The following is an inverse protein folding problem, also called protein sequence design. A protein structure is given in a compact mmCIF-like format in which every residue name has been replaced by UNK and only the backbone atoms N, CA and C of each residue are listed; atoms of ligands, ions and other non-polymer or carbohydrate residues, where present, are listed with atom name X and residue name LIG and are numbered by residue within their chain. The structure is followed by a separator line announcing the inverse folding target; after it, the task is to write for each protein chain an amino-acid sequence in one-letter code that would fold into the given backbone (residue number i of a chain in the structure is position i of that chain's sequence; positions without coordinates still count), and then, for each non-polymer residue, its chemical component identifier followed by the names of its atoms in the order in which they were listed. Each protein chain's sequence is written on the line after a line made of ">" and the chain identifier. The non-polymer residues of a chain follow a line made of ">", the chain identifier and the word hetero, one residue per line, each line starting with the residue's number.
data_IF_832334382131
#
_entry.id   IF_832334382131
#
_cell.length_a   1.000
_cell.length_b   1.000
_cell.length_c   1.000
_cell.angle_alpha   90.00
_cell.angle_beta   90.00
_cell.angle_gamma   90.00
#
_symmetry.space_group_name_H-M   'P 1'
#
loop_
_entity.id
_entity.type
_entity.pdbx_description
1 polymer ?
#
# COMPACT_ATOMS: atom_id res chain seq x y z
N UNK A 1 12.62 -28.56 15.89
CA UNK A 1 12.69 -27.19 16.77
C UNK A 1 11.02 -26.52 17.18
N UNK A 2 10.86 -27.29 18.51
CA UNK A 2 9.24 -26.54 18.64
C UNK A 2 9.36 -25.13 18.98
N UNK A 3 8.75 -24.22 18.51
CA UNK A 3 8.48 -22.77 19.05
C UNK A 3 7.86 -22.78 20.35
N UNK A 4 8.18 -22.20 21.48
CA UNK A 4 8.35 -22.28 22.65
C UNK A 4 6.03 -21.64 23.01
N UNK A 5 5.30 -22.26 23.40
CA UNK A 5 4.23 -21.35 23.14
C UNK A 5 4.17 -20.47 24.15
N UNK A 6 3.55 -18.95 23.67
CA UNK A 6 3.46 -18.08 24.44
C UNK A 6 2.79 -17.92 25.85
N UNK A 7 2.86 -18.10 26.63
CA UNK A 7 1.75 -17.63 28.16
C UNK A 7 0.29 -16.49 27.13
N UNK A 8 -0.61 -17.15 27.42
CA UNK A 8 -1.67 -15.84 27.45
C UNK A 8 -1.45 -13.76 28.22
N UNK A 9 -0.87 -14.49 29.24
CA UNK A 9 -0.12 -12.95 29.57
C UNK A 9 0.56 -11.92 28.91
N UNK A 10 1.34 -12.60 27.89
CA UNK A 10 2.26 -11.74 27.28
C UNK A 10 0.94 -11.09 26.05
N UNK A 11 0.57 -11.99 25.37
CA UNK A 11 -0.51 -10.98 24.50
C UNK A 11 -1.06 -10.05 24.85
N UNK A 12 -2.01 -9.86 25.66
CA UNK A 12 -2.76 -9.17 26.78
C UNK A 12 -2.01 -7.82 26.58
N UNK A 13 -0.22 -7.88 27.77
CA UNK A 13 0.50 -7.54 28.07
C UNK A 13 0.82 -6.42 26.60
N UNK A 14 1.26 -6.91 25.62
CA UNK A 14 1.74 -6.59 24.22
C UNK A 14 0.30 -5.57 23.90
N UNK A 15 -1.28 -5.56 23.41
CA UNK A 15 -2.00 -5.03 22.82
C UNK A 15 -2.06 -3.60 23.88
N UNK A 16 -2.01 -3.70 25.18
CA UNK A 16 -2.12 -3.05 25.71
C UNK A 16 -0.65 -1.71 25.79
N UNK A 17 0.11 -1.92 25.41
CA UNK A 17 1.61 -1.41 25.31
C UNK A 17 1.70 -0.82 23.64
N UNK A 18 0.72 -1.69 22.77
CA UNK A 18 0.82 -1.38 21.30
C UNK A 18 -0.35 0.35 21.47
N UNK A 19 -0.97 -0.28 22.40
CA UNK A 19 -2.17 0.60 22.27
C UNK A 19 -1.80 2.13 22.67
N UNK A 20 -1.24 2.09 23.93
CA UNK A 20 -0.43 3.16 25.00
C UNK A 20 0.58 3.61 23.67
N UNK A 21 1.31 3.37 23.05
CA UNK A 21 1.86 3.62 21.83
C UNK A 21 1.60 4.46 21.57
N UNK A 22 0.31 3.77 20.29
CA UNK A 22 -0.08 4.56 19.63
C UNK A 22 -1.07 5.44 20.01
N UNK A 23 -1.66 5.99 21.21
CA UNK A 23 -2.20 7.24 21.67
C UNK A 23 -1.50 8.09 21.78
N UNK A 24 -0.33 8.21 22.17
CA UNK A 24 1.09 9.26 22.66
C UNK A 24 1.67 9.42 21.38
N UNK A 25 1.64 8.45 20.26
CA UNK A 25 2.40 8.79 18.83
C UNK A 25 1.52 9.84 18.09
N UNK A 26 -0.19 9.32 18.17
CA UNK A 26 -0.88 10.27 17.74
C UNK A 26 -1.30 11.63 18.29
N UNK A 27 -0.43 12.04 19.39
CA UNK A 27 -1.32 13.06 20.33
C UNK A 27 0.10 13.88 19.58
N UNK A 28 1.59 13.29 19.60
CA UNK A 28 2.44 14.01 19.42
C UNK A 28 2.54 14.26 17.85
N UNK A 29 1.81 13.43 16.70
CA UNK A 29 2.20 13.96 15.29
C UNK A 29 0.51 14.31 14.37
N UNK A 30 -0.32 14.47 15.39
CA UNK A 30 -1.86 15.25 14.82
C UNK A 30 -1.82 16.50 15.27
N UNK A 31 -1.75 17.69 14.19
CA UNK A 31 -1.18 18.86 14.88
C UNK A 31 -2.96 19.57 14.91
N UNK A 32 -3.54 18.41 14.97
CA UNK A 32 -5.12 19.17 15.57
C UNK A 32 -5.55 17.75 16.23
N UNK A 33 -5.63 17.61 17.42
CA UNK A 33 -6.48 16.73 18.64
C UNK A 33 -7.64 16.23 18.08
N UNK A 34 -8.50 17.46 17.50
CA UNK A 34 -9.86 16.65 16.89
C UNK A 34 -10.19 15.91 15.70
N UNK A 35 -8.99 15.80 15.04
CA UNK A 35 -8.94 14.54 14.05
C UNK A 35 -8.57 13.05 14.66
N UNK A 36 -7.64 13.23 16.19
CA UNK A 36 -7.33 11.99 16.86
C UNK A 36 -8.98 11.05 17.06
N UNK A 37 -8.94 10.26 16.55
CA UNK A 37 -10.17 9.62 16.52
C UNK A 37 -9.55 7.68 16.54
N UNK A 38 -10.82 6.95 17.22
CA UNK A 38 -10.55 5.68 17.13
C UNK A 38 -9.82 4.94 15.78
N UNK A 39 -10.26 5.16 14.70
CA UNK A 39 -9.99 4.83 13.66
C UNK A 39 -7.90 5.19 13.13
N UNK A 40 -8.00 6.50 13.48
CA UNK A 40 -6.60 6.32 13.87
C UNK A 40 -5.90 5.43 14.47
N UNK A 41 -6.41 5.13 15.99
CA UNK A 41 -5.92 4.44 16.90
C UNK A 41 -5.55 3.04 16.54
N UNK A 42 -6.42 2.27 15.56
CA UNK A 42 -6.75 0.84 15.38
C UNK A 42 -5.58 0.98 13.89
N UNK A 43 -6.04 2.09 13.36
CA UNK A 43 -5.09 2.20 12.12
C UNK A 43 -3.68 1.72 12.48
N UNK A 44 -2.63 2.58 13.55
CA UNK A 44 -1.62 2.72 13.96
C UNK A 44 -1.18 1.39 14.81
N UNK A 45 -2.59 0.65 15.49
CA UNK A 45 -2.41 -0.28 16.18
C UNK A 45 -1.83 -1.84 15.23
N UNK A 46 -2.70 -2.09 14.21
CA UNK A 46 -2.65 -3.01 13.22
C UNK A 46 -1.11 -2.27 12.62
N UNK A 47 -0.75 -1.55 12.18
CA UNK A 47 0.55 -1.33 11.74
C UNK A 47 1.77 -1.69 12.39
N UNK A 48 1.62 -1.36 13.44
CA UNK A 48 2.20 -1.96 15.01
C UNK A 48 2.48 -3.49 15.07
N UNK A 49 1.53 -4.05 15.28
CA UNK A 49 1.08 -5.16 15.49
C UNK A 49 1.93 -6.02 14.33
N UNK A 50 1.18 -5.84 12.90
CA UNK A 50 2.30 -6.00 11.83
C UNK A 50 4.03 -6.44 11.97
N UNK A 51 3.95 -4.94 12.69
CA UNK A 51 6.08 -4.89 12.64
C UNK A 51 6.35 -5.82 14.04
N UNK A 52 5.42 -6.11 14.94
CA UNK A 52 5.79 -7.55 16.01
C UNK A 52 6.08 -8.53 15.25
N UNK A 53 4.77 -9.07 14.96
CA UNK A 53 4.20 -10.34 14.03
C UNK A 53 5.78 -10.84 13.27
N UNK A 54 6.55 -9.40 12.58
CA UNK A 54 7.71 -10.08 11.50
C UNK A 54 8.75 -10.04 12.30
N UNK A 55 9.15 -9.33 13.45
CA UNK A 55 10.25 -9.70 14.00
C UNK A 55 9.81 -11.30 14.66
N UNK A 56 9.16 -11.78 15.28
CA UNK A 56 9.23 -13.43 15.78
C UNK A 56 9.30 -14.52 14.74
N UNK A 57 8.91 -13.89 13.57
CA UNK A 57 8.89 -14.72 12.15
C UNK A 57 10.04 -14.97 11.47
N UNK A 58 11.05 -14.29 12.05
CA UNK A 58 12.65 -13.67 11.25
C UNK A 58 13.26 -15.30 11.10
N UNK A 59 13.18 -15.68 9.22
CA UNK A 59 13.88 -16.82 9.03
C UNK A 59 15.44 -16.48 9.44
N UNK A 60 15.68 -17.75 9.78
CA UNK A 60 17.24 -17.72 10.12
C UNK A 60 18.48 -18.04 9.19
N UNK A 61 17.76 -17.31 7.66
CA UNK A 61 19.00 -18.18 6.53
C UNK A 61 19.42 -16.46 6.00
N UNK A 62 19.62 -16.80 4.59
CA UNK A 62 20.21 -16.12 3.61
C UNK A 62 19.09 -14.99 2.91
N UNK A 63 17.74 -15.52 3.25
CA UNK A 63 16.68 -14.60 3.31
C UNK A 63 16.36 -13.23 3.46
N UNK A 64 16.95 -13.52 5.36
CA UNK A 64 16.29 -12.57 5.96
C UNK A 64 16.68 -10.84 5.78
N UNK A 65 17.93 -10.79 4.53
CA UNK A 65 17.71 -9.32 4.35
C UNK A 65 16.64 -8.97 3.58
N UNK A 66 16.29 -9.80 2.84
CA UNK A 66 15.64 -9.28 1.58
C UNK A 66 13.94 -9.43 2.39
N UNK A 67 13.64 -10.63 3.13
CA UNK A 67 12.21 -9.90 4.16
C UNK A 67 12.12 -9.19 4.97
N UNK A 68 13.24 -8.99 5.67
CA UNK A 68 13.57 -7.48 6.58
C UNK A 68 13.27 -6.25 6.05
N UNK A 69 13.84 -6.50 4.59
CA UNK A 69 14.01 -5.22 3.92
C UNK A 69 12.02 -5.03 3.28
N UNK A 70 11.87 -5.95 2.71
CA UNK A 70 10.49 -6.08 2.54
C UNK A 70 9.19 -5.60 3.40
N UNK A 71 9.83 -6.41 4.68
CA UNK A 71 8.71 -5.84 5.65
C UNK A 71 8.31 -4.71 6.33
N UNK A 72 9.90 -4.18 6.00
CA UNK A 72 10.04 -2.65 6.74
C UNK A 72 9.71 -1.75 5.38
N UNK A 73 9.60 -2.27 4.19
CA UNK A 73 8.97 -1.45 2.95
C UNK A 73 7.19 -1.10 3.00
N UNK A 74 6.88 -2.29 3.35
CA UNK A 74 5.31 -2.41 3.44
C UNK A 74 4.96 -1.61 4.76
N UNK A 75 6.05 -1.90 5.88
CA UNK A 75 5.14 -1.18 7.11
C UNK A 75 5.23 0.72 6.95
N UNK A 76 6.26 0.93 6.26
CA UNK A 76 6.51 2.59 6.10
C UNK A 76 5.39 2.86 5.21
N UNK A 77 5.13 2.26 3.27
CA UNK A 77 4.05 2.05 2.79
C UNK A 77 2.92 2.60 3.67
N UNK A 78 2.16 1.56 4.54
CA UNK A 78 1.10 1.42 5.83
C UNK A 78 0.86 2.80 6.22
N UNK A 79 2.23 3.19 7.32
CA UNK A 79 2.06 4.02 7.91
C UNK A 79 2.47 5.65 7.43
N UNK A 80 2.75 5.79 5.89
CA UNK A 80 2.79 6.78 4.53
C UNK A 80 1.30 6.94 4.53
N UNK A 81 0.65 6.09 4.38
CA UNK A 81 -0.82 5.64 4.07
C UNK A 81 -1.80 6.42 5.06
N UNK A 82 -1.23 5.87 6.37
CA UNK A 82 -1.94 6.58 7.59
C UNK A 82 -2.08 7.92 8.13
N UNK A 83 -0.97 8.20 7.73
CA UNK A 83 -0.50 9.98 7.74
C UNK A 83 -1.66 10.35 6.86
N UNK A 84 -1.57 10.16 5.55
CA UNK A 84 -1.89 11.20 4.45
C UNK A 84 -3.42 11.07 4.67
N UNK A 85 -3.97 10.19 5.03
CA UNK A 85 -5.42 9.47 5.78
C UNK A 85 -6.17 10.95 6.71
N UNK A 86 -5.19 11.52 7.39
CA UNK A 86 -4.86 12.35 8.55
C UNK A 86 -4.65 13.91 8.82
N UNK A 87 -3.82 13.91 7.04
CA UNK A 87 -3.32 15.13 6.40
C UNK A 87 -2.44 15.31 7.26
N UNK A 88 -1.26 14.52 7.82
CA UNK A 88 0.00 15.23 8.67
C UNK A 88 0.44 15.22 7.54
N UNK A 89 1.01 17.17 6.92
CA UNK A 89 1.95 17.39 5.89
C UNK A 89 3.25 17.17 6.91
N UNK A 90 4.19 17.74 5.91
CA UNK A 90 5.84 18.19 6.47
C UNK A 90 6.47 17.30 7.10
N UNK A 91 5.91 16.48 7.41
CA UNK A 91 6.73 15.11 8.54
C UNK A 91 7.07 14.17 7.16
N UNK A 92 8.87 13.61 7.19
CA UNK A 92 9.07 12.86 6.38
C UNK A 92 8.68 11.41 7.53
N UNK A 93 7.70 10.15 6.47
CA UNK A 93 7.38 9.13 7.37
C UNK A 93 8.13 8.46 8.16
N UNK A 94 10.01 8.43 8.17
CA UNK A 94 10.56 8.13 8.44
C UNK A 94 11.06 8.40 9.62
N UNK A 95 10.85 10.36 10.02
CA UNK A 95 11.05 10.58 11.20
C UNK A 95 9.68 10.24 12.08
N UNK A 96 8.48 10.17 11.79
CA UNK A 96 7.02 9.54 12.23
C UNK A 96 7.60 8.47 12.52
N UNK A 97 8.31 7.58 11.97
CA UNK A 97 8.50 6.08 13.08
C UNK A 97 9.28 6.46 14.10
N UNK A 98 10.58 7.28 13.85
CA UNK A 98 11.36 7.33 14.66
C UNK A 98 10.79 8.13 16.10
N UNK A 99 9.62 9.02 15.84
CA UNK A 99 8.89 9.34 16.98
C UNK A 99 7.81 8.06 18.00
N UNK A 100 7.62 7.66 16.46
CA UNK A 100 6.77 6.27 17.12
C UNK A 100 7.82 5.34 18.11
N UNK A 101 9.07 4.67 17.78
CA UNK A 101 10.17 4.01 18.38
C UNK A 101 9.95 4.88 19.31
N UNK A 102 10.27 6.39 19.75
CA UNK A 102 10.91 6.68 21.03
C UNK A 102 9.40 6.99 21.84
N UNK A 103 8.26 6.36 21.64
CA UNK A 103 7.49 6.41 22.71
C UNK A 103 7.40 4.87 22.93
N UNK A 104 8.33 3.97 22.91
CA UNK A 104 8.51 2.79 23.43
C UNK A 104 9.63 3.01 24.43
N UNK A 105 8.91 3.23 25.45
CA UNK A 105 10.35 3.32 26.73
C UNK A 105 10.45 2.22 27.40
N UNK A 106 9.34 0.54 27.01
CA UNK A 106 10.02 -0.37 27.57
C UNK A 106 10.96 -0.87 26.25
N UNK A 107 12.27 -1.99 27.38
CA UNK A 107 13.31 -2.24 26.56
C UNK A 107 12.68 -3.70 25.76
N UNK A 108 11.91 -4.35 26.22
CA UNK A 108 11.29 -5.50 25.49
C UNK A 108 10.79 -5.52 24.56
N UNK A 109 10.21 -4.45 24.02
CA UNK A 109 9.47 -4.10 22.81
C UNK A 109 9.98 -2.79 21.64
N UNK A 110 10.98 -2.36 22.31
CA UNK A 110 12.16 -1.89 21.44
C UNK A 110 13.13 -2.58 20.22
N UNK A 111 13.16 -3.45 20.69
CA UNK A 111 14.12 -4.85 19.70
C UNK A 111 12.56 -5.28 19.13
N UNK A 112 11.51 -5.47 19.00
CA UNK A 112 10.97 -6.06 18.29
C UNK A 112 9.94 -4.73 16.86
N UNK A 113 10.54 -3.57 17.02
CA UNK A 113 9.79 -2.60 16.32
C UNK A 113 11.54 -1.58 16.03
N UNK A 114 12.24 -2.18 16.57
CA UNK A 114 13.85 -1.86 16.08
C UNK A 114 14.85 -2.22 14.64
N UNK A 115 13.71 -3.37 14.18
CA UNK A 115 13.87 -4.01 12.86
C UNK A 115 14.22 -3.42 11.98
N UNK A 116 13.42 -2.35 11.22
CA UNK A 116 13.55 -1.21 10.75
C UNK A 116 14.10 -0.06 10.65
N UNK A 117 15.01 0.16 11.59
CA UNK A 117 15.96 1.28 11.87
C UNK A 117 17.11 1.41 11.53
N UNK A 118 17.74 0.28 10.86
CA UNK A 118 19.10 0.47 10.26
C UNK A 118 19.22 -0.42 8.39
N UNK A 119 17.29 -0.69 8.39
CA UNK A 119 17.30 -0.63 6.77
C UNK A 119 17.46 0.70 5.98
N UNK A 120 17.65 0.78 4.90
CA UNK A 120 17.51 1.31 3.50
C UNK A 120 16.40 1.70 3.48
N UNK A 121 15.53 2.10 3.80
CA UNK A 121 13.82 2.31 3.71
C UNK A 121 13.96 2.72 2.27
N UNK A 122 13.27 2.25 1.28
CA UNK A 122 13.03 2.78 0.07
C UNK A 122 12.07 3.56 0.42
N UNK A 123 11.08 3.87 1.03
CA UNK A 123 10.55 5.41 1.78
C UNK A 123 10.70 6.40 1.53
N UNK A 124 12.22 6.87 1.09
CA UNK A 124 11.98 8.22 0.60
C UNK A 124 12.30 8.41 -0.47
N UNK A 125 11.79 7.51 -1.13
CA UNK A 125 12.25 6.81 -2.81
C UNK A 125 10.82 6.33 -3.85
N UNK A 126 10.41 6.25 -2.65
CA UNK A 126 8.45 5.86 -3.40
C UNK A 126 8.41 7.12 -4.08
N UNK A 127 8.56 6.99 -5.36
CA UNK A 127 7.57 7.99 -6.02
C UNK A 127 6.43 7.23 -6.37
N UNK A 128 5.58 8.40 -6.62
CA UNK A 128 4.15 8.58 -6.69
C UNK A 128 3.46 7.44 -7.98
N UNK A 129 4.38 7.34 -8.41
CA UNK A 129 3.86 5.84 -9.57
C UNK A 129 4.07 4.26 -8.18
N UNK A 130 5.36 4.32 -8.21
CA UNK A 130 4.99 2.84 -7.04
C UNK A 130 4.51 2.87 -5.58
N UNK A 131 4.09 4.13 -5.15
CA UNK A 131 3.42 4.29 -3.86
C UNK A 131 1.94 3.72 -4.67
N UNK A 132 1.38 4.58 -5.46
CA UNK A 132 -0.03 4.20 -6.31
C UNK A 132 -0.14 2.64 -6.46
N UNK A 133 0.85 2.23 -7.07
CA UNK A 133 0.94 0.92 -7.64
C UNK A 133 0.83 -0.18 -6.02
N UNK A 134 1.50 0.03 -5.56
CA UNK A 134 1.23 -0.66 -3.71
C UNK A 134 -0.28 -0.29 -3.34
N UNK A 135 -0.08 0.80 -3.29
CA UNK A 135 -2.10 1.14 -2.25
C UNK A 135 -2.65 0.31 -3.70
N UNK A 136 -2.99 0.01 -4.90
CA UNK A 136 -3.95 -0.96 -5.65
C UNK A 136 -3.62 -2.02 -5.26
N UNK A 137 -2.67 -2.51 -5.50
CA UNK A 137 -2.34 -4.02 -5.30
C UNK A 137 -2.85 -4.43 -3.09
N UNK A 138 -2.40 -3.58 -2.71
CA UNK A 138 -2.91 -3.82 -1.57
C UNK A 138 -4.73 -3.88 -1.11
N UNK A 139 -5.10 -2.46 -1.99
CA UNK A 139 -6.96 -2.48 -2.32
C UNK A 139 -7.31 -4.18 -2.52
N UNK A 140 -6.59 -4.50 -3.75
CA UNK A 140 -6.90 -6.06 -4.70
C UNK A 140 -6.49 -6.92 -4.00
N UNK A 141 -5.92 -7.11 -2.91
CA UNK A 141 -5.43 -8.27 -1.85
C UNK A 141 -6.65 -7.87 -0.96
N UNK A 142 -6.77 -6.96 -0.11
CA UNK A 142 -8.08 -7.05 0.97
C UNK A 142 -9.53 -7.12 -0.11
N UNK A 143 -9.92 -6.78 -1.22
CA UNK A 143 -11.08 -7.21 -1.73
C UNK A 143 -10.80 -8.75 -1.89
N UNK A 144 -9.83 -9.40 -2.12
CA UNK A 144 -9.46 -10.95 -2.56
C UNK A 144 -10.08 -11.29 -1.11
N UNK A 145 -9.27 -10.83 0.00
CA UNK A 145 -9.59 -11.62 1.10
C UNK A 145 -11.18 -11.48 1.66
N UNK A 146 -11.93 -10.04 1.23
CA UNK A 146 -13.38 -10.31 1.54
C UNK A 146 -14.33 -11.17 0.68
N UNK A 147 -13.40 -11.88 -0.33
CA UNK A 147 -14.59 -12.95 -1.10
C UNK A 147 -14.05 -13.87 -0.72
N UNK A 148 -12.70 -14.16 -0.14
CA UNK A 148 -12.36 -15.37 0.35
C UNK A 148 -13.73 -16.14 1.66
N UNK A 149 -13.81 -15.08 2.46
CA UNK A 149 -14.36 -14.89 3.42
C UNK A 149 -15.81 -15.12 3.77
N UNK A 150 -16.17 -14.26 2.42
CA UNK A 150 -17.67 -13.42 2.47
C UNK A 150 -18.58 -14.30 1.50
N UNK A 151 -19.21 -14.89 1.45
CA UNK A 151 -20.15 -15.40 0.18
C UNK A 151 -21.25 -14.50 -0.20
N UNK A 152 -21.24 -13.58 0.05
CA UNK A 152 -22.49 -12.53 -0.17
C UNK A 152 -21.74 -11.52 -0.85
N UNK A 153 -20.66 -11.32 -0.31
CA UNK A 153 -19.55 -9.99 -1.05
C UNK A 153 -19.55 -10.39 -2.64
N UNK A 154 -19.53 -11.23 -2.84
CA UNK A 154 -19.33 -12.17 -4.13
C UNK A 154 -19.81 -11.48 -5.19
N UNK A 155 -20.95 -11.32 -5.22
CA UNK A 155 -21.68 -10.54 -6.65
C UNK A 155 -21.57 -9.19 -6.87
N UNK A 156 -21.61 -8.12 -5.83
CA UNK A 156 -21.22 -6.91 -5.60
C UNK A 156 -19.60 -6.54 -6.36
N UNK A 157 -18.94 -7.05 -5.35
CA UNK A 157 -17.44 -6.67 -5.62
C UNK A 157 -16.97 -7.93 -7.07
N UNK A 158 -17.55 -8.91 -7.07
CA UNK A 158 -16.61 -9.11 -7.84
C UNK A 158 -16.73 -8.71 -9.66
N UNK A 159 -17.63 -8.13 -10.62
CA UNK A 159 -17.71 -7.43 -11.37
C UNK A 159 -16.77 -6.42 -11.26
N UNK A 160 -16.85 -5.32 -10.73
CA UNK A 160 -16.04 -4.37 -10.30
C UNK A 160 -14.93 -4.85 -10.12
N UNK A 161 -14.59 -5.41 -9.55
CA UNK A 161 -12.88 -5.35 -9.12
C UNK A 161 -12.37 -6.33 -10.38
N UNK A 162 -12.94 -7.57 -11.20
CA UNK A 162 -12.35 -8.01 -12.29
C UNK A 162 -12.29 -6.85 -13.47
N UNK A 163 -13.07 -6.19 -13.70
CA UNK A 163 -13.37 -4.98 -14.28
C UNK A 163 -11.87 -4.16 -14.22
N UNK A 164 -11.64 -3.60 -13.06
CA UNK A 164 -10.23 -2.82 -12.69
C UNK A 164 -9.12 -3.72 -13.04
N UNK A 165 -9.58 -4.85 -12.78
CA UNK A 165 -7.44 -5.53 -12.76
C UNK A 165 -8.20 -5.88 -14.17
N UNK A 166 -8.77 -6.14 -15.29
CA UNK A 166 -8.64 -6.47 -16.90
C UNK A 166 -8.29 -4.87 -17.28
N UNK A 167 -8.80 -3.76 -17.12
CA UNK A 167 -8.61 -2.78 -17.09
C UNK A 167 -6.80 -2.48 -16.99
N UNK A 168 -6.42 -2.46 -15.91
CA UNK A 168 -5.02 -2.78 -15.83
C UNK A 168 -4.19 -3.65 -16.30
N UNK A 169 -4.83 -4.67 -16.52
CA UNK A 169 -4.29 -5.63 -17.49
C UNK A 169 -3.93 -5.66 -18.73
N UNK A 170 -5.05 -4.31 -19.61
CA UNK A 170 -4.50 -4.22 -20.60
C UNK A 170 -3.55 -3.21 -20.70
N UNK A 171 -3.10 -2.04 -19.57
CA UNK A 171 -2.22 -1.37 -20.10
C UNK A 171 -0.51 -2.48 -19.65
N UNK A 172 -0.99 -3.54 -19.30
CA UNK A 172 0.46 -4.58 -18.87
C UNK A 172 0.87 -5.59 -20.30
N UNK A 173 0.08 -5.09 -21.43
CA UNK A 173 0.57 -5.76 -23.05
C UNK A 173 2.24 -5.53 -23.66
N UNK A 174 2.76 -7.05 -23.23
CA UNK A 174 4.02 -6.77 -24.01
C UNK A 174 5.06 -6.66 -22.55
N UNK A 175 4.79 -5.98 -21.24
CA UNK A 175 5.34 -5.43 -20.50
C UNK A 175 5.66 -6.47 -19.49
N UNK A 176 7.10 -7.33 -19.03
CA UNK A 176 7.44 -7.58 -18.26
C UNK A 176 8.22 -7.32 -16.82
N UNK A 177 6.80 -6.18 -16.17
CA UNK A 177 7.30 -5.86 -15.14
C UNK A 177 6.86 -6.45 -14.12
N UNK A 178 7.14 -6.52 -12.57
CA UNK A 178 6.54 -7.16 -11.88
C UNK A 178 5.49 -6.66 -11.20
N UNK A 179 4.86 -5.42 -11.26
CA UNK A 179 3.30 -5.34 -10.84
C UNK A 179 2.20 -5.98 -11.72
N UNK A 180 2.78 -6.27 -13.06
CA UNK A 180 1.72 -6.87 -13.92
C UNK A 180 1.63 -8.28 -13.68
N UNK A 181 2.83 -8.78 -13.24
CA UNK A 181 2.83 -10.68 -12.83
C UNK A 181 1.70 -10.23 -11.72
N UNK A 182 2.16 -9.48 -10.74
CA UNK A 182 0.64 -9.44 -9.57
C UNK A 182 -0.46 -9.41 -9.88
N UNK A 183 -0.85 -8.43 -10.72
CA UNK A 183 -2.20 -8.16 -11.05
C UNK A 183 -2.66 -9.77 -11.94
N UNK A 184 -2.03 -10.43 -12.89
CA UNK A 184 -2.14 -11.42 -13.25
C UNK A 184 -2.16 -12.51 -12.09
N UNK A 185 -1.83 -12.96 -11.29
CA UNK A 185 -1.78 -13.87 -10.27
C UNK A 185 -3.02 -13.76 -9.48
N UNK A 186 -3.32 -12.17 -9.20
CA UNK A 186 -4.02 -12.30 -8.48
C UNK A 186 -5.68 -12.37 -9.23
N UNK A 187 -5.93 -11.82 -10.56
CA UNK A 187 -6.74 -12.04 -11.87
C UNK A 187 -7.04 -13.45 -11.55
N UNK A 188 -6.05 -14.55 -11.27
CA UNK A 188 -6.44 -15.95 -11.80
C UNK A 188 -6.67 -16.60 -10.28
N UNK A 189 -6.89 -16.02 -9.02
CA UNK A 189 -7.16 -16.23 -7.99
C UNK A 189 -8.64 -15.97 -7.90
N UNK A 190 -8.90 -14.42 -8.00
CA UNK A 190 -10.48 -14.32 -8.71
C UNK A 190 -11.21 -15.03 -9.12
N UNK A 191 -10.65 -15.68 -10.52
CA UNK A 191 -11.45 -16.50 -11.73
C UNK A 191 -11.41 -17.82 -11.33
N UNK A 192 -10.73 -18.44 -9.96
CA UNK A 192 -10.58 -19.43 -9.63
C UNK A 192 -11.79 -19.80 -8.14
N UNK A 193 -11.88 -18.60 -7.65
CA UNK A 193 -13.13 -18.46 -6.53
C UNK A 193 -14.15 -18.34 -7.15
N UNK A 194 -14.35 -17.64 -8.63
CA UNK A 194 -15.54 -17.37 -9.12
C UNK A 194 -16.20 -18.61 -9.89
N UNK A 195 -15.11 -19.91 -10.23
CA UNK A 195 -15.24 -21.68 -11.00
C UNK A 195 -15.97 -21.97 -9.68
N UNK A 196 -15.38 -21.90 -8.28
CA UNK A 196 -15.79 -22.54 -7.31
C UNK A 196 -16.50 -22.55 -6.97
N UNK A 197 -17.61 -21.18 -6.95
CA UNK A 197 -18.76 -20.63 -6.66
C UNK A 197 -19.71 -21.30 -7.43
N UNK A 198 -19.64 -21.44 -8.62
CA UNK A 198 -20.94 -22.15 -9.56
C UNK A 198 -20.81 -23.55 -9.11
N UNK A 199 -19.86 -23.93 -8.72
CA UNK A 199 -19.85 -25.35 -8.54
C UNK A 199 -20.99 -25.89 -7.41
N UNK A 200 -20.71 -25.16 -6.35
CA UNK A 200 -21.36 -25.33 -5.41
C UNK A 200 -22.95 -25.19 -5.17
N UNK A 201 -24.59 -25.33 -6.39
CA UNK A 201 -25.29 -25.16 -6.16
C UNK A 201 -26.20 -24.89 -5.24
N UNK A 202 -26.48 -23.96 -4.75
CA UNK A 202 -27.04 -23.34 -3.36
C UNK A 202 -27.68 -25.01 -2.72
N UNK A 203 -27.72 -24.97 -1.71
CA UNK A 203 -28.73 -25.70 -1.14
C UNK A 203 -29.52 -24.94 -0.60
N UNK A 204 -30.53 -24.58 -1.23
CA UNK A 204 -31.97 -23.64 -1.15
C UNK A 204 -31.96 -23.41 0.34
N UNK A 205 -30.79 -22.20 0.73
CA UNK A 205 -31.23 -21.05 1.81
C UNK A 205 -32.00 -20.50 1.09
N UNK A 206 -33.32 -20.54 1.94
CA UNK A 206 -34.27 -19.25 1.91
C UNK A 206 -33.92 -17.84 1.85
N UNK A 207 -33.79 -16.94 0.80
CA UNK A 207 -32.88 -15.54 0.28
C UNK A 207 -33.77 -14.51 1.61
N UNK A 208 -35.25 -14.86 2.14
CA UNK A 208 -35.90 -14.69 2.92
C UNK A 208 -35.40 -13.94 4.57
N UNK A 209 -34.52 -15.15 5.14
CA UNK A 209 -33.89 -15.30 6.36
C UNK A 209 -32.80 -14.35 5.92
N UNK A 210 -31.57 -14.34 5.31
CA UNK A 210 -30.07 -13.65 5.14
C UNK A 210 -30.68 -12.44 5.13
N UNK A 211 -31.33 -11.86 4.36
CA UNK A 211 -31.93 -10.25 4.59
C UNK A 211 -32.00 -9.50 5.98
N UNK A 212 -32.94 -9.84 6.21
CA UNK A 212 -32.84 -9.81 8.01
C UNK A 212 -31.96 -9.70 8.76
N UNK A 213 -31.38 -10.98 8.73
CA UNK A 213 -29.69 -10.98 9.44
C UNK A 213 -28.67 -9.83 9.15
N UNK A 214 -28.85 -9.51 8.28
CA UNK A 214 -27.56 -8.59 7.33
C UNK A 214 -27.42 -7.28 8.19
N UNK A 215 -29.25 -6.57 7.91
CA UNK A 215 -29.61 -5.70 8.79
C UNK A 215 -29.39 -4.96 10.66
N UNK A 216 -28.93 -6.34 10.95
CA UNK A 216 -28.88 -6.29 12.55
C UNK A 216 -27.40 -6.76 12.91
N UNK A 217 -26.33 -7.09 12.22
CA UNK A 217 -25.33 -7.35 12.85
C UNK A 217 -24.20 -6.62 11.80
N UNK A 218 -24.85 -5.33 11.23
CA UNK A 218 -24.37 -4.20 10.66
C UNK A 218 -24.09 -3.52 11.73
N UNK A 219 -23.12 -4.06 12.38
CA UNK A 219 -22.22 -3.20 13.85
C UNK A 219 -21.23 -2.89 12.82
N UNK A 220 -21.32 -1.31 12.58
CA UNK A 220 -20.39 -0.38 11.34
C UNK A 220 -19.83 -1.80 10.02
N UNK A 221 -20.10 -1.51 8.76
CA UNK A 221 -19.05 -1.43 7.94
C UNK A 221 -18.24 -0.68 7.83
N UNK A 222 -17.33 -1.05 8.27
CA UNK A 222 -16.15 0.14 8.71
C UNK A 222 -16.16 1.27 7.93
N UNK A 223 -16.09 2.26 8.05
CA UNK A 223 -15.26 3.86 7.12
C UNK A 223 -14.33 3.43 6.18
N UNK A 224 -14.37 2.22 5.69
CA UNK A 224 -13.31 1.88 4.46
C UNK A 224 -14.39 2.51 3.23
N UNK A 225 -15.60 2.41 3.23
CA UNK A 225 -16.11 3.34 2.29
C UNK A 225 -15.45 4.88 1.63
N UNK A 226 -15.18 5.32 2.83
CA UNK A 226 -14.55 7.02 2.70
C UNK A 226 -13.11 6.34 1.90
N UNK A 227 -12.46 5.24 1.77
CA UNK A 227 -11.10 4.86 1.49
C UNK A 227 -11.17 4.80 0.21
N UNK A 228 -12.14 4.03 -0.12
CA UNK A 228 -12.29 3.95 -1.92
C UNK A 228 -12.69 5.40 -2.74
N UNK A 229 -13.90 6.30 -2.33
CA UNK A 229 -13.55 7.32 -3.03
C UNK A 229 -12.26 8.08 -3.12
N UNK A 230 -11.61 8.25 -1.67
CA UNK A 230 -10.13 8.93 -2.32
C UNK A 230 -9.16 8.37 -3.36
N UNK A 231 -9.53 7.05 -3.84
CA UNK A 231 -8.90 6.20 -5.10
C UNK A 231 -9.20 7.03 -6.06
N UNK A 232 -10.23 7.11 -6.53
CA UNK A 232 -10.96 7.10 -7.82
C UNK A 232 -10.67 8.32 -8.08
N UNK A 233 -10.62 9.77 -7.07
CA UNK A 233 -10.26 11.35 -7.60
C UNK A 233 -8.47 11.01 -7.39
N UNK A 234 -7.76 10.03 -7.28
CA UNK A 234 -5.95 9.86 -7.47
C UNK A 234 -6.22 9.55 -8.96
N UNK A 235 -7.03 8.46 -9.69
CA UNK A 235 -6.63 8.44 -10.80
C UNK A 235 -7.15 9.51 -11.88
N UNK A 236 -8.38 10.30 -11.22
CA UNK A 236 -8.82 10.82 -12.50
C UNK A 236 -7.97 12.70 -12.41
N UNK A 237 -6.92 12.42 -11.43
CA UNK A 237 -6.41 13.86 -11.22
C UNK A 237 -5.21 13.75 -12.04
N UNK A 238 -4.93 12.75 -13.53
CA UNK A 238 -3.87 12.89 -14.37
C UNK A 238 -4.44 13.87 -15.70
N UNK A 239 -5.61 13.86 -15.70
CA UNK A 239 -6.54 14.25 -16.87
C UNK A 239 -7.16 15.52 -16.47
N UNK A 240 -7.06 16.13 -15.87
CA UNK A 240 -7.88 17.28 -15.13
C UNK A 240 -7.25 18.83 -14.63
N UNK A 241 -6.21 19.55 -15.70
CA UNK A 241 -5.85 20.50 -15.31
C UNK A 241 -5.36 21.81 -16.54
N UNK A 242 -6.46 21.93 -16.88
CA UNK A 242 -6.59 23.55 -17.95
C UNK A 242 -7.94 24.28 -17.90
N UNK A 243 -8.54 25.14 -17.06
CA UNK A 243 -8.96 26.16 -17.24
C UNK A 243 -9.18 27.34 -17.33
N UNK A 244 -9.67 27.78 -18.53
CA UNK A 244 -9.65 28.78 -19.22
C UNK A 244 -10.34 30.37 -18.70
N UNK A 245 -9.36 31.07 -18.01
CA UNK A 245 -9.46 32.68 -17.94
C UNK A 245 -7.87 33.01 -18.05
N UNK A 246 -8.05 33.98 -19.56
CA UNK A 246 -6.89 34.44 -19.77
C UNK A 246 -6.60 35.02 -21.31
N UNK A 247 -7.38 35.31 -22.10
CA UNK A 247 -7.03 35.69 -23.65
C UNK A 247 -6.22 36.39 -24.22
N UNK A 248 -6.54 37.56 -23.50
CA UNK A 248 -5.07 38.73 -23.87
C UNK A 248 -3.94 38.31 -22.65
N UNK A 249 -3.82 37.71 -21.65
CA UNK A 249 -2.53 37.50 -21.09
C UNK A 249 -2.01 35.93 -21.38
N UNK A 250 -2.69 35.34 -22.06
CA UNK A 250 -2.54 34.16 -22.83
C UNK A 250 -1.84 34.22 -24.12
N UNK A 251 -2.65 35.18 -24.89
CA UNK A 251 -1.96 35.49 -26.34
C UNK A 251 -0.15 35.76 -26.24
N UNK A 252 0.12 36.67 -25.41
CA UNK A 252 1.31 37.36 -25.62
C UNK A 252 2.46 35.87 -24.60
N UNK A 253 1.76 35.65 -23.73
CA UNK A 253 2.52 34.04 -22.86
C UNK A 253 3.27 33.28 -23.99
N UNK A 254 1.64 33.18 -25.00
CA UNK A 254 1.95 32.12 -25.76
C UNK A 254 3.02 32.27 -26.85
N UNK A 255 3.03 33.61 -27.50
CA UNK A 255 3.88 34.12 -27.98
C UNK A 255 5.20 33.77 -27.58
N UNK A 256 5.70 34.54 -26.17
CA UNK A 256 7.04 34.78 -25.88
C UNK A 256 7.77 32.90 -25.17
N UNK A 257 6.42 32.25 -25.32
CA UNK A 257 6.93 30.36 -25.13
C UNK A 257 7.15 29.68 -25.91
N UNK A 258 6.58 30.50 -27.10
CA UNK A 258 7.07 29.62 -28.67
C UNK A 258 7.73 30.50 -29.15
N UNK A 259 8.59 31.64 -28.83
CA UNK A 259 10.18 32.41 -28.99
C UNK A 259 10.73 31.81 -28.24
N UNK A 260 10.92 31.32 -27.24
CA UNK A 260 11.69 30.78 -26.40
C UNK A 260 11.66 28.70 -26.78
N UNK A 261 10.66 28.49 -27.37
CA UNK A 261 10.56 27.08 -27.41
C UNK A 261 11.63 26.99 -29.02
N UNK A 262 11.16 27.84 -29.38
CA UNK A 262 12.29 27.95 -30.93
C UNK A 262 13.80 28.06 -30.93
N UNK A 263 14.23 29.04 -29.86
CA UNK A 263 15.43 29.50 -29.67
C UNK A 263 15.87 27.78 -29.09
N UNK A 264 15.13 27.54 -27.71
CA UNK A 264 15.73 25.90 -27.15
C UNK A 264 15.49 24.83 -28.56
N UNK A 265 14.80 24.77 -29.00
CA UNK A 265 15.23 23.68 -30.07
C UNK A 265 16.16 23.85 -31.28
N UNK A 266 16.31 25.14 -31.31
CA UNK A 266 17.75 25.34 -32.29
C UNK A 266 18.70 25.09 -31.60
N UNK A 267 19.20 25.52 -30.24
CA UNK A 267 19.80 24.67 -29.77
C UNK A 267 20.09 23.46 -28.94
N UNK A 268 18.99 23.05 -28.95
CA UNK A 268 19.32 21.33 -28.68
C UNK A 268 19.36 21.02 -30.30
N UNK A 269 19.18 21.05 -31.50
CA UNK A 269 19.76 20.87 -32.79
C UNK A 269 21.01 21.24 -32.84
N UNK A 270 21.22 22.11 -32.08
CA UNK A 270 22.96 22.79 -32.15
C UNK A 270 23.44 21.86 -31.56
N UNK A 271 23.66 21.85 -30.09
CA UNK A 271 24.12 20.31 -29.54
C UNK A 271 24.71 19.31 -29.93
N UNK A 272 22.86 19.39 -30.68
CA UNK A 272 22.98 17.47 -31.07
C UNK A 272 24.21 17.14 -32.32
N UNK A 273 24.15 18.38 -32.99
CA UNK A 273 24.71 18.33 -34.27
C UNK A 273 26.52 18.10 -33.92
N UNK A 274 26.68 19.36 -32.97
CA UNK A 274 27.96 19.41 -32.59
C UNK A 274 28.75 17.97 -30.96
N UNK A 275 27.75 17.50 -30.94
CA UNK A 275 27.65 15.95 -29.88
C UNK A 275 27.49 15.02 -30.62
N UNK A 276 27.25 14.99 -32.32
CA UNK A 276 26.61 13.68 -33.04
C UNK A 276 27.91 12.35 -32.85
N UNK A 277 28.66 12.83 -32.67
CA UNK A 277 29.68 11.69 -32.43
C UNK A 277 29.75 11.15 -31.44
N UNK A 278 29.73 11.54 -30.52
CA UNK A 278 29.30 11.42 -28.83
C UNK A 278 27.65 10.90 -28.17
N UNK A 279 27.01 11.02 -29.24
CA UNK A 279 25.69 10.22 -29.18
C UNK A 279 25.34 8.83 -28.43
N UNK A 280 26.12 8.28 -29.27
CA UNK A 280 26.65 6.55 -29.30
C UNK A 280 26.61 6.04 -27.61
N UNK A 281 27.61 7.24 -27.04
CA UNK A 281 28.33 7.12 -25.70
C UNK A 281 27.16 7.81 -24.80
N UNK A 282 26.42 8.52 -24.60
CA UNK A 282 25.56 9.46 -23.97
C UNK A 282 24.18 8.05 -23.87
N UNK A 283 23.84 7.66 -25.01
CA UNK A 283 22.66 6.76 -25.70
C UNK A 283 23.24 5.76 -24.22
N UNK A 284 24.49 5.00 -24.55
CA UNK A 284 25.19 3.73 -23.64
C UNK A 284 24.90 4.26 -22.27
N UNK A 285 25.10 6.03 -21.80
CA UNK A 285 25.19 6.13 -20.56
C UNK A 285 23.45 6.00 -19.97
N UNK A 286 22.62 6.71 -20.65
CA UNK A 286 21.47 7.02 -20.34
C UNK A 286 21.03 5.23 -20.46
N UNK A 287 21.34 4.73 -21.32
CA UNK A 287 20.75 2.90 -21.09
C UNK A 287 21.10 2.41 -19.65
N UNK A 288 22.71 2.46 -19.22
CA UNK A 288 22.73 1.72 -17.83
C UNK A 288 22.22 2.92 -16.71
N UNK A 289 21.89 3.87 -17.16
CA UNK A 289 21.25 4.83 -15.37
C UNK A 289 19.91 4.07 -15.80
N UNK A 290 18.90 3.90 -16.73
CA UNK A 290 17.70 3.40 -16.80
C UNK A 290 17.63 1.85 -16.65
N UNK A 291 19.00 1.28 -16.59
CA UNK A 291 18.87 -0.33 -16.23
C UNK A 291 19.20 -0.38 -14.94
N UNK A 292 20.14 0.74 -14.77
CA UNK A 292 20.01 0.62 -12.47
C UNK A 292 18.99 1.20 -11.87
N UNK A 293 18.03 2.28 -12.62
CA UNK A 293 16.43 2.71 -11.99
C UNK A 293 15.88 0.98 -12.21
N UNK A 294 15.95 0.83 -13.34
CA UNK A 294 15.02 -0.99 -13.72
C UNK A 294 15.33 -1.87 -12.44
N UNK A 295 16.88 -2.11 -12.25
CA UNK A 295 17.12 -2.92 -10.87
C UNK A 295 16.61 -2.77 -9.80
N UNK A 296 16.93 -1.25 -9.74
CA UNK A 296 16.05 -0.76 -8.09
C UNK A 296 14.91 -1.25 -7.99
N UNK A 297 14.17 -0.76 -9.07
CA UNK A 297 12.46 -0.95 -8.77
C UNK A 297 12.77 -2.31 -8.70
N UNK A 298 12.92 -3.31 -9.88
CA UNK A 298 13.07 -4.70 -9.42
C UNK A 298 13.28 -5.35 -8.37
N UNK A 299 14.10 -4.92 -7.57
CA UNK A 299 14.67 -4.93 -6.10
C UNK A 299 13.38 -5.47 -4.98
N UNK A 300 12.75 -3.55 -5.32
CA UNK A 300 11.71 -3.23 -4.26
C UNK A 300 10.57 -3.76 -4.94
N UNK A 301 10.37 -4.00 -6.23
CA UNK A 301 9.00 -5.01 -6.33
C UNK A 301 9.61 -6.52 -5.58
N UNK A 302 10.61 -7.12 -5.96
CA UNK A 302 10.85 -8.55 -5.39
C UNK A 302 10.33 -8.43 -3.80
N UNK A 303 10.97 -7.26 -3.33
CA UNK A 303 10.54 -7.56 -1.68
C UNK A 303 9.09 -7.26 -1.62
N UNK A 304 8.12 -6.84 -2.52
CA UNK A 304 6.39 -7.21 -2.19
C UNK A 304 6.72 -8.72 -2.90
N UNK A 305 7.22 -9.58 -2.86
CA UNK A 305 7.14 -11.30 -3.08
C UNK A 305 6.57 -11.53 -1.59
N UNK A 306 6.50 -10.65 -0.24
CA UNK A 306 6.21 -11.03 0.74
C UNK A 306 4.60 -10.67 0.93
N UNK A 307 3.74 -9.75 -0.02
CA UNK A 307 2.75 -9.78 0.31
C UNK A 307 1.89 -11.06 0.22
N UNK A 308 2.13 -11.88 -0.91
CA UNK A 308 1.27 -12.76 -0.91
C UNK A 308 1.44 -14.02 0.18
N UNK A 309 2.99 -13.53 0.29
CA UNK A 309 3.21 -14.92 2.38
C UNK A 309 2.31 -13.98 3.21
N UNK A 310 2.47 -12.70 3.76
CA UNK A 310 1.54 -11.92 4.41
C UNK A 310 0.21 -12.50 4.13
N UNK A 311 -0.42 -12.67 3.10
CA UNK A 311 -2.36 -13.08 3.33
C UNK A 311 -2.40 -14.52 3.11
N UNK A 312 -1.57 -15.65 2.47
CA UNK A 312 -1.78 -16.78 2.29
C UNK A 312 -1.12 -17.34 3.97
N UNK A 313 -0.35 -16.86 4.96
CA UNK A 313 0.37 -16.89 5.91
C UNK A 313 -0.93 -16.79 7.39
N UNK A 314 -2.08 -16.19 6.58
CA UNK A 314 -3.22 -15.97 7.63
C UNK A 314 -3.87 -16.87 8.18
N UNK A 315 -3.16 -17.79 7.97
CA UNK A 315 -3.50 -19.36 9.27
C UNK A 315 -3.97 -19.38 10.37
N UNK A 316 -3.50 -17.71 10.81
CA UNK A 316 -4.01 -17.04 12.19
C UNK A 316 -5.14 -16.77 11.85
N UNK A 317 -6.35 -16.77 12.99
CA UNK A 317 -7.64 -17.34 12.64
C UNK A 317 -8.43 -15.91 12.85
N UNK A 318 -7.95 -15.35 11.07
CA UNK A 318 -8.36 -14.19 11.01
C UNK A 318 -6.52 -13.26 11.11
N UNK A 319 -6.12 -11.63 11.17
CA UNK A 319 -7.15 -11.21 11.27
C UNK A 319 -8.02 -11.68 12.53
N UNK A 320 -7.11 -12.38 13.67
CA UNK A 320 -7.60 -13.22 14.74
C UNK A 320 -7.51 -12.64 15.80
N UNK A 321 -7.90 -11.48 15.72
CA UNK A 321 -8.49 -10.31 17.04
C UNK A 321 -9.80 -10.42 16.78
N UNK A 322 -10.25 -11.75 17.15
CA UNK A 322 -10.54 -11.84 18.60
C UNK A 322 -10.05 -10.96 19.45
N UNK A 323 -10.17 -10.03 19.44
CA UNK A 323 -10.89 -9.16 20.55
C UNK A 323 -12.04 -9.64 20.82
N UNK A 324 -12.23 -10.24 21.99
CA UNK A 324 -13.05 -10.86 22.19
C UNK A 324 -13.98 -9.11 22.51
N UNK A 325 -15.18 -10.00 22.27
CA UNK A 325 -16.32 -8.44 21.92
C UNK A 325 -17.42 -8.58 22.74
N UNK A 326 -17.10 -9.52 23.90
CA UNK A 326 -17.49 -10.02 25.07
C UNK A 326 -16.77 -9.34 26.29
N UNK A 327 -16.92 -7.88 26.60
CA UNK A 327 -16.12 -7.25 27.79
C UNK A 327 -16.23 -5.67 27.42
N UNK A 328 -17.29 -5.34 26.80
CA UNK A 328 -17.68 -3.41 27.33
C UNK A 328 -18.70 -3.38 26.73
#
# INVERSE_FOLDING_TARGET
>A
MMSPRRSMSNDKQLSDNISRMCNEFGLDILTDKSKYDENFLKGCQYIAAYLNRRNEKMPASSYLNNYVHASCNYFFYKLKLLLESYNVKGEKVKDCYYKMLNKYSEQVYKDAFSVCKNVHIYSEHFNETTYGMIKYLDLLYYKLYLLKKYTEYYYHLKNTSLNSINSILGNCRGKKNFFCHHILKLREEFVKIQMDSVRKPDKSISEDQTSREMRSKEAEPIKVIKFEEAIHGAVDGIDGMIEPQTEKVLAKAIITILIVSIFSIIALIFIGYKYKDHLPFLQYKAWNIMEKKNKQNKDVLKSFVSFEEIYNNSKDNKYSISYSSEAY
#
